data_IF_008703420664
#
_entry.id   IF_008703420664
#
_cell.length_a   1.000
_cell.length_b   1.000
_cell.length_c   1.000
_cell.angle_alpha   90.00
_cell.angle_beta   90.00
_cell.angle_gamma   90.00
#
_symmetry.space_group_name_H-M   'P 1'
#
loop_
_entity.id
_entity.type
_entity.pdbx_description
1 polymer ?
#
# COMPACT_ATOMS: atom_id res chain seq x y z
N UNK A 1 -22.16 4.83 -6.71
CA UNK A 1 -21.37 4.57 -7.63
C UNK A 1 -19.70 4.76 -7.50
N UNK A 2 -19.51 6.00 -6.50
CA UNK A 2 -17.56 6.35 -6.23
C UNK A 2 -17.30 5.47 -5.07
N UNK A 3 -17.96 4.75 -4.47
CA UNK A 3 -16.62 3.76 -3.38
C UNK A 3 -16.54 2.81 -4.49
N UNK A 4 -16.94 1.93 -4.70
CA UNK A 4 -17.35 0.39 -5.35
C UNK A 4 -15.96 0.93 -6.37
N UNK A 5 -16.24 1.46 -6.87
CA UNK A 5 -14.94 1.88 -8.50
C UNK A 5 -13.77 2.02 -8.04
N UNK A 6 -13.69 3.35 -6.38
CA UNK A 6 -11.85 3.05 -5.87
C UNK A 6 -11.85 1.85 -5.20
N UNK A 7 -12.68 1.19 -4.93
CA UNK A 7 -12.17 -0.31 -4.40
C UNK A 7 -12.16 -1.70 -5.61
N UNK A 8 -12.51 -1.38 -6.66
CA UNK A 8 -11.78 -1.90 -7.80
C UNK A 8 -10.43 -1.59 -8.16
N UNK A 9 -10.37 -0.67 -7.93
CA UNK A 9 -8.78 0.29 -8.12
C UNK A 9 -8.15 -0.11 -7.33
N UNK A 10 -8.57 -0.36 -6.25
CA UNK A 10 -7.35 -0.89 -4.69
C UNK A 10 -7.16 -2.73 -5.32
N UNK A 11 -7.88 -2.91 -5.80
CA UNK A 11 -7.29 -4.45 -6.46
C UNK A 11 -6.79 -4.81 -7.90
N UNK A 12 -7.17 -4.03 -8.48
CA UNK A 12 -6.23 -3.76 -9.71
C UNK A 12 -5.10 -3.27 -9.64
N UNK A 13 -4.60 -2.27 -8.53
CA UNK A 13 -3.10 -1.98 -8.51
C UNK A 13 -2.63 -3.36 -7.48
N UNK A 14 -3.60 -4.22 -6.64
CA UNK A 14 -2.84 -5.13 -5.62
C UNK A 14 -2.58 -6.19 -6.88
N UNK A 15 -3.12 -6.66 -8.26
CA UNK A 15 -2.66 -7.66 -9.06
C UNK A 15 -1.57 -7.25 -9.62
N UNK A 16 -1.51 -5.98 -10.41
CA UNK A 16 -0.55 -5.81 -10.98
C UNK A 16 0.98 -6.03 -10.04
N UNK A 17 0.81 -5.31 -8.80
CA UNK A 17 1.91 -5.82 -7.81
C UNK A 17 2.16 -7.10 -7.35
N UNK A 18 1.36 -8.11 -7.58
CA UNK A 18 1.11 -9.36 -7.61
C UNK A 18 2.22 -9.86 -9.09
N UNK A 19 1.70 -9.64 -10.45
CA UNK A 19 1.95 -10.09 -11.65
C UNK A 19 3.51 -9.16 -11.96
N UNK A 20 3.59 -8.03 -11.14
CA UNK A 20 5.27 -7.44 -11.32
C UNK A 20 6.37 -8.45 -10.18
N UNK A 21 5.58 -8.73 -9.34
CA UNK A 21 6.25 -9.55 -8.60
C UNK A 21 7.30 -10.57 -8.87
N UNK A 22 6.53 -11.73 -9.69
CA UNK A 22 6.30 -12.75 -10.36
C UNK A 22 7.07 -12.47 -11.48
N UNK A 23 7.10 -11.41 -11.73
CA UNK A 23 7.76 -11.08 -13.45
C UNK A 23 9.60 -10.46 -12.47
N UNK A 24 9.98 -10.78 -11.27
CA UNK A 24 11.04 -9.82 -10.64
C UNK A 24 11.10 -8.07 -10.75
N UNK A 25 9.77 -7.66 -11.03
CA UNK A 25 10.30 -6.43 -10.79
C UNK A 25 9.75 -5.17 -9.63
N UNK A 26 10.91 -5.63 -8.46
CA UNK A 26 10.35 -5.30 -7.43
C UNK A 26 10.13 -3.96 -7.13
N UNK A 27 10.50 -3.12 -7.96
CA UNK A 27 10.41 -1.61 -7.68
C UNK A 27 8.79 -1.43 -8.36
N UNK A 28 8.31 -1.85 -9.17
CA UNK A 28 7.15 -2.11 -9.99
C UNK A 28 6.15 -2.59 -8.16
N UNK A 29 6.17 -3.44 -7.98
CA UNK A 29 5.21 -4.31 -7.25
C UNK A 29 5.03 -3.29 -6.05
N UNK A 30 6.12 -2.85 -5.23
CA UNK A 30 6.13 -1.20 -4.45
C UNK A 30 5.10 -0.03 -5.02
N UNK A 31 5.59 0.15 -6.09
CA UNK A 31 4.41 1.24 -6.84
C UNK A 31 3.25 0.89 -6.53
N UNK A 32 2.80 -0.12 -7.35
CA UNK A 32 1.50 -0.26 -7.21
C UNK A 32 1.26 -0.90 -5.76
N UNK A 33 1.73 -1.78 -4.94
CA UNK A 33 1.45 -1.95 -3.65
C UNK A 33 0.63 -0.38 -2.58
N UNK A 34 1.89 0.72 -2.91
CA UNK A 34 1.70 1.91 -2.46
C UNK A 34 0.41 2.58 -2.97
N UNK A 35 -0.14 2.17 -4.35
CA UNK A 35 -0.91 3.26 -4.82
C UNK A 35 -2.42 2.34 -4.54
N UNK A 36 -2.67 0.92 -4.20
CA UNK A 36 -3.46 0.24 -3.67
C UNK A 36 -3.51 1.12 -2.09
N UNK A 37 -3.10 1.02 -1.11
CA UNK A 37 -3.11 1.73 -0.29
C UNK A 37 -3.30 3.31 -0.04
N UNK A 38 -2.94 3.95 -0.77
CA UNK A 38 -3.16 5.21 -1.56
C UNK A 38 -4.44 5.33 -1.27
N UNK A 39 -4.99 4.73 -2.48
CA UNK A 39 -6.72 4.41 -2.46
C UNK A 39 -7.41 4.53 -1.50
N UNK A 40 -6.90 3.37 -0.85
CA UNK A 40 -7.89 2.55 0.59
C UNK A 40 -7.85 3.71 1.73
N UNK A 41 -6.68 4.33 1.91
CA UNK A 41 -6.54 5.84 2.94
C UNK A 41 -7.04 6.64 2.45
N UNK A 42 -7.09 7.38 0.87
CA UNK A 42 -8.21 8.24 0.96
C UNK A 42 -9.77 8.13 1.23
N UNK A 43 -10.05 6.60 0.84
CA UNK A 43 -11.53 6.38 0.71
C UNK A 43 -11.76 6.24 2.48
N UNK A 44 -10.76 6.23 3.43
CA UNK A 44 -10.92 5.89 4.92
C UNK A 44 -10.95 7.02 5.61
N UNK A 45 -9.93 7.98 5.38
CA UNK A 45 -10.26 9.57 5.71
C UNK A 45 -11.34 10.38 4.72
N UNK A 46 -11.63 10.17 3.92
CA UNK A 46 -12.89 10.42 2.89
C UNK A 46 -12.88 11.83 2.54
N UNK A 47 -11.05 11.71 2.44
CA UNK A 47 -10.50 12.61 1.13
C UNK A 47 -10.37 12.21 -0.20
N UNK A 48 -10.19 13.21 -1.38
CA UNK A 48 -10.38 13.87 -2.75
C UNK A 48 -9.48 12.43 -2.67
N UNK A 49 -9.47 11.74 -4.18
CA UNK A 49 -7.96 11.14 -4.51
C UNK A 49 -6.82 12.07 -4.30
N UNK A 50 -5.82 11.03 -3.80
CA UNK A 50 -4.55 11.61 -3.60
C UNK A 50 -3.70 12.52 -4.76
N UNK A 51 -3.17 13.26 -5.10
CA UNK A 51 -2.08 13.45 -5.81
C UNK A 51 -1.03 12.64 -5.62
N UNK A 52 -0.65 11.89 -4.23
CA UNK A 52 0.46 11.41 -4.24
C UNK A 52 0.15 10.07 -3.17
N UNK A 53 -0.07 9.01 -3.32
CA UNK A 53 0.12 8.08 -2.63
C UNK A 53 0.96 7.88 -1.24
N UNK A 54 2.20 8.38 -1.65
CA UNK A 54 3.44 8.57 -0.66
C UNK A 54 2.75 9.21 0.74
N UNK A 55 2.08 10.49 0.13
CA UNK A 55 2.16 11.36 1.08
C UNK A 55 1.00 11.15 2.26
N UNK A 56 -0.11 9.89 1.71
CA UNK A 56 -0.96 9.08 2.44
C UNK A 56 -0.45 8.28 3.35
N UNK A 57 0.49 7.45 2.97
CA UNK A 57 1.26 6.18 3.97
C UNK A 57 1.95 7.00 4.72
N UNK A 58 2.46 8.60 4.71
CA UNK A 58 3.48 9.03 5.51
C UNK A 58 2.75 9.79 6.36
N UNK A 59 1.19 10.25 6.36
CA UNK A 59 0.32 10.53 7.56
C UNK A 59 0.36 9.28 8.18
N UNK A 60 -0.52 8.26 7.41
CA UNK A 60 -0.96 6.89 8.31
C UNK A 60 -0.02 5.96 8.90
N UNK A 61 1.92 6.24 8.52
CA UNK A 61 2.74 5.81 9.79
C UNK A 61 2.97 6.87 10.82
N UNK A 62 2.53 7.95 10.71
CA UNK A 62 2.79 9.00 11.77
C UNK A 62 0.62 9.13 12.99
N UNK A 63 0.15 8.58 12.08
CA UNK A 63 -1.44 8.70 12.63
C UNK A 63 -1.37 7.54 14.50
N UNK A 64 -1.36 8.49 15.03
CA UNK A 64 -1.44 7.49 16.37
C UNK A 64 -2.95 6.77 16.99
N UNK A 65 -4.23 7.06 15.63
CA UNK A 65 -5.61 6.40 15.42
C UNK A 65 -5.37 4.96 15.00
N UNK A 66 -4.61 4.52 13.88
CA UNK A 66 -4.22 3.55 13.36
C UNK A 66 -3.24 2.50 14.56
N UNK A 67 -3.79 1.10 13.99
CA UNK A 67 -3.13 0.36 14.46
C UNK A 67 -1.89 0.18 14.73
N UNK A 68 -0.93 -0.40 15.49
CA UNK A 68 0.41 -0.34 15.60
C UNK A 68 1.22 -1.23 14.32
N UNK A 69 0.66 -2.34 13.90
CA UNK A 69 1.01 -2.68 12.40
C UNK A 69 0.55 -2.09 11.45
N UNK A 70 -0.42 -1.42 11.24
CA UNK A 70 -0.79 -0.63 9.93
C UNK A 70 0.28 0.19 9.96
N UNK A 71 0.39 1.31 10.66
CA UNK A 71 1.70 2.40 11.27
C UNK A 71 2.68 1.98 10.50
N UNK A 72 3.36 0.41 11.44
CA UNK A 72 4.81 0.40 10.72
C UNK A 72 4.46 -0.36 9.70
N UNK A 73 3.93 -1.10 8.91
CA UNK A 73 3.44 -1.49 7.28
C UNK A 73 3.90 -0.09 6.56
N UNK A 74 3.11 0.91 7.21
CA UNK A 74 2.72 2.35 6.20
C UNK A 74 4.16 2.82 6.04
N UNK A 75 5.18 2.90 7.33
CA UNK A 75 6.49 3.14 7.32
C UNK A 75 7.62 2.56 6.53
N UNK A 76 7.40 1.08 6.57
CA UNK A 76 8.06 0.12 5.56
C UNK A 76 8.16 0.71 4.41
N UNK A 77 6.78 0.46 4.05
CA UNK A 77 6.26 1.04 2.34
C UNK A 77 6.80 2.36 2.04
N UNK A 78 6.98 3.36 2.35
CA UNK A 78 7.43 4.58 2.53
C UNK A 78 9.00 4.58 2.63
N UNK A 79 9.87 3.61 2.62
CA UNK A 79 11.19 3.53 2.67
C UNK A 79 11.89 3.43 1.29
N UNK A 80 12.54 4.42 1.04
CA UNK A 80 13.19 4.38 -0.20
C UNK A 80 14.09 3.07 0.13
N UNK A 81 13.64 2.05 -1.09
CA UNK A 81 15.24 1.01 -1.62
C UNK A 81 16.60 1.99 -1.99
N UNK A 82 17.49 2.31 -0.82
CA UNK A 82 18.82 3.00 -1.49
C UNK A 82 19.38 1.49 -1.45
N UNK A 83 19.96 1.84 -2.47
CA UNK A 83 21.08 1.55 -3.75
C UNK A 83 21.74 0.26 -3.24
N UNK A 84 21.51 -0.32 -2.58
CA UNK A 84 21.76 -1.51 -1.56
C UNK A 84 21.66 -3.23 -2.64
N UNK A 85 20.39 -2.97 -3.78
CA UNK A 85 19.85 -4.41 -3.64
C UNK A 85 19.90 -5.45 -2.61
N UNK A 86 19.66 -5.16 -1.85
CA UNK A 86 19.21 -6.10 -0.69
C UNK A 86 19.06 -5.35 0.83
N UNK A 87 17.86 -5.82 0.40
CA UNK A 87 17.05 -4.99 1.49
C UNK A 87 17.85 -6.26 2.90
N UNK A 88 17.87 -5.53 4.00
CA UNK A 88 18.28 -6.19 5.29
C UNK A 88 17.52 -7.74 5.53
N UNK A 89 16.12 -7.27 5.68
CA UNK A 89 14.82 -8.02 5.69
C UNK A 89 14.07 -8.83 4.69
N UNK A 90 13.03 -9.42 4.52
CA UNK A 90 12.51 -10.06 3.16
C UNK A 90 11.30 -9.08 3.37
N UNK A 91 10.88 -8.01 3.53
CA UNK A 91 9.58 -7.36 4.00
C UNK A 91 8.96 -6.71 2.35
N UNK A 92 8.01 -8.03 1.88
CA UNK A 92 7.08 -7.90 0.93
C UNK A 92 6.38 -6.98 0.89
N UNK A 93 6.27 -5.67 -0.12
CA UNK A 93 5.51 -4.64 -0.25
C UNK A 93 4.13 -5.13 -0.19
N UNK A 94 4.05 -6.20 -0.55
CA UNK A 94 2.47 -6.89 -0.74
C UNK A 94 1.67 -6.75 -0.37
N UNK A 95 2.71 -7.83 1.41
CA UNK A 95 2.40 -8.18 2.94
C UNK A 95 1.74 -6.85 3.47
N UNK A 96 3.10 -6.03 3.39
CA UNK A 96 2.38 -4.92 4.37
C UNK A 96 1.32 -3.98 3.35
N UNK A 97 0.55 -4.42 2.51
CA UNK A 97 -0.28 -3.43 1.96
C UNK A 97 -1.43 -4.34 2.20
N UNK A 98 -1.40 -5.51 2.53
CA UNK A 98 -3.11 -6.31 3.07
C UNK A 98 -3.01 -6.26 4.58
N UNK A 99 -2.16 -6.01 5.51
CA UNK A 99 -1.98 -5.77 6.39
C UNK A 99 -2.73 -4.26 6.70
N UNK A 100 -2.47 -3.50 5.60
CA UNK A 100 -2.91 -2.20 6.02
C UNK A 100 -4.53 -1.90 5.38
N UNK A 101 -4.95 -3.06 4.31
CA UNK A 101 -5.68 -3.09 3.48
C UNK A 101 -6.90 -3.56 4.57
N UNK A 102 -6.27 -4.87 5.62
CA UNK A 102 -7.40 -6.06 5.80
C UNK A 102 -7.67 -5.11 7.10
N UNK A 103 -7.04 -3.74 8.14
CA UNK A 103 -7.45 -3.20 8.64
C UNK A 103 -8.15 -2.35 8.86
N UNK A 104 -8.51 -1.83 7.19
CA UNK A 104 -9.33 -0.82 7.07
C UNK A 104 -10.54 -1.81 6.24
N UNK A 105 -10.68 -3.12 7.14
CA UNK A 105 -12.10 -3.86 6.41
C UNK A 105 -12.12 -4.47 5.15
N UNK A 106 -10.84 -4.15 4.23
CA UNK A 106 -11.19 -4.75 3.03
C UNK A 106 -9.83 -6.00 2.91
N UNK A 107 -10.05 -6.97 2.84
CA UNK A 107 -9.88 -8.48 2.08
C UNK A 107 -8.96 -8.45 0.85
N UNK A 108 -7.84 -8.54 0.18
CA UNK A 108 -7.63 -8.71 -1.24
C UNK A 108 -6.71 -10.29 -1.20
N UNK A 109 -7.59 -11.42 -2.12
CA UNK A 109 -7.58 -12.49 -2.70
C UNK A 109 -6.35 -12.12 -3.51
N UNK A 110 -5.12 -12.67 -3.76
CA UNK A 110 -3.55 -12.36 -5.00
C UNK A 110 -3.88 -14.14 -5.25
#
# INVERSE_FOLDING_TARGET
>A
MGRDVRWDRVEAEMLEAAASRSRGNEGRARVCARRAVGIALALHWSVGPPANAYQLLMRAAADSGLPPEVRQAAQRLTRRVTEAHRLPHDEDPLDDARVILAALGHSVRL
#
